data_IF_837796998782
#
_entry.id   IF_837796998782
#
_cell.length_a   1.000
_cell.length_b   1.000
_cell.length_c   1.000
_cell.angle_alpha   90.00
_cell.angle_beta   90.00
_cell.angle_gamma   90.00
#
_symmetry.space_group_name_H-M   'P 1'
#
loop_
_entity.id
_entity.type
_entity.pdbx_description
1 polymer ?
#
# COMPACT_ATOMS: atom_id res chain seq x y z
N UNK A 1 -2.07 -11.62 -6.00
CA UNK A 1 -3.41 -11.74 -6.40
C UNK A 1 -3.44 -10.88 -7.75
N UNK A 2 -4.38 -11.34 -8.24
CA UNK A 2 -4.86 -10.84 -9.31
C UNK A 2 -6.68 -10.43 -8.66
N UNK A 3 -7.57 -9.36 -9.69
CA UNK A 3 -8.61 -8.74 -9.35
C UNK A 3 -9.40 -10.27 -9.58
N UNK A 4 -9.34 -10.79 -10.05
CA UNK A 4 -10.41 -11.77 -10.77
C UNK A 4 -10.66 -13.10 -9.83
N UNK A 5 -9.29 -13.20 -8.82
CA UNK A 5 -9.02 -13.93 -7.82
C UNK A 5 -9.82 -13.60 -6.44
N UNK A 6 -9.96 -12.19 -6.38
CA UNK A 6 -10.37 -11.44 -4.98
C UNK A 6 -12.04 -11.16 -5.16
N UNK A 7 -12.41 -11.13 -6.69
CA UNK A 7 -13.79 -11.67 -6.93
C UNK A 7 -14.41 -12.63 -6.52
N UNK A 8 -13.87 -13.10 -7.34
CA UNK A 8 -14.18 -14.76 -7.19
C UNK A 8 -13.82 -15.29 -5.29
N UNK A 9 -12.95 -15.26 -4.90
CA UNK A 9 -13.22 -15.76 -3.51
C UNK A 9 -14.11 -14.56 -2.89
N UNK A 10 -14.05 -13.34 -2.80
CA UNK A 10 -15.09 -12.80 -2.12
C UNK A 10 -17.13 -13.33 -2.69
N UNK A 11 -16.75 -13.52 -3.46
CA UNK A 11 -18.23 -13.74 -4.20
C UNK A 11 -18.62 -15.46 -3.15
N UNK A 12 -17.78 -16.31 -3.17
CA UNK A 12 -17.59 -17.52 -2.37
C UNK A 12 -17.98 -16.94 -1.09
N UNK A 13 -17.07 -16.10 -0.56
CA UNK A 13 -17.73 -15.77 1.36
C UNK A 13 -18.59 -15.28 1.67
N UNK A 14 -19.53 -14.59 0.53
CA UNK A 14 -21.29 -14.49 0.53
C UNK A 14 -21.93 -15.54 -0.02
N UNK A 15 -21.18 -16.42 0.03
CA UNK A 15 -22.12 -17.69 -0.28
C UNK A 15 -22.67 -17.57 -1.98
N UNK A 16 -22.47 -16.65 -2.46
CA UNK A 16 -23.06 -16.27 -3.72
C UNK A 16 -22.96 -17.39 -5.03
N UNK A 17 -23.46 -17.69 -5.83
CA UNK A 17 -23.52 -18.48 -7.23
C UNK A 17 -23.01 -17.07 -8.21
N UNK A 18 -22.41 -17.86 -8.89
CA UNK A 18 -21.92 -17.30 -10.53
C UNK A 18 -23.08 -16.43 -11.03
N UNK A 19 -24.62 -17.01 -11.12
CA UNK A 19 -25.72 -17.15 -11.66
C UNK A 19 -26.45 -15.40 -10.92
N UNK A 20 -26.33 -15.95 -9.48
CA UNK A 20 -26.80 -14.91 -8.22
C UNK A 20 -25.88 -13.47 -8.44
N UNK A 21 -24.91 -13.54 -9.08
CA UNK A 21 -23.78 -12.23 -8.79
C UNK A 21 -24.14 -11.69 -10.40
N UNK A 22 -24.75 -12.72 -11.21
CA UNK A 22 -24.91 -12.03 -12.76
C UNK A 22 -26.04 -11.55 -12.55
N UNK A 23 -27.23 -11.24 -11.45
CA UNK A 23 -28.52 -11.53 -12.05
C UNK A 23 -28.64 -10.23 -11.13
N UNK A 24 -27.84 -10.12 -9.87
CA UNK A 24 -27.08 -8.64 -8.64
C UNK A 24 -26.78 -7.74 -10.40
N UNK A 25 -25.88 -7.88 -10.98
CA UNK A 25 -25.24 -7.05 -11.83
C UNK A 25 -25.68 -6.44 -12.98
N UNK A 26 -26.87 -7.55 -13.53
CA UNK A 26 -26.94 -7.36 -14.72
C UNK A 26 -25.93 -7.67 -16.17
N UNK A 27 -24.95 -8.55 -15.56
CA UNK A 27 -23.71 -8.97 -16.52
C UNK A 27 -24.15 -10.24 -17.07
N UNK A 28 -23.80 -11.16 -18.00
CA UNK A 28 -23.98 -11.97 -18.38
C UNK A 28 -23.85 -13.45 -17.33
N UNK A 29 -24.04 -14.68 -16.85
CA UNK A 29 -23.31 -15.40 -16.15
C UNK A 29 -22.07 -16.43 -16.99
N UNK A 30 -21.96 -16.42 -18.06
CA UNK A 30 -20.92 -16.71 -19.24
C UNK A 30 -19.42 -15.15 -18.89
N UNK A 31 -20.03 -14.46 -18.70
CA UNK A 31 -19.27 -13.02 -18.98
C UNK A 31 -18.26 -13.22 -17.32
N UNK A 32 -18.93 -13.53 -16.41
CA UNK A 32 -18.20 -13.16 -14.95
C UNK A 32 -17.81 -14.46 -14.87
N UNK A 33 -18.06 -15.69 -15.60
CA UNK A 33 -17.22 -16.98 -15.43
C UNK A 33 -16.41 -17.06 -15.81
N UNK A 34 -16.11 -16.32 -17.71
CA UNK A 34 -14.32 -16.28 -18.30
C UNK A 34 -13.57 -15.60 -17.76
N UNK A 35 -14.12 -14.30 -16.67
CA UNK A 35 -13.51 -13.32 -15.82
C UNK A 35 -12.87 -13.86 -14.54
N UNK A 36 -13.85 -14.60 -13.60
CA UNK A 36 -13.08 -15.06 -12.77
C UNK A 36 -12.53 -16.56 -12.94
N UNK A 37 -11.98 -16.63 -14.10
CA UNK A 37 -11.08 -18.01 -14.38
C UNK A 37 -9.85 -17.56 -15.21
N UNK A 38 -9.69 -16.03 -15.46
CA UNK A 38 -8.93 -14.87 -15.31
C UNK A 38 -8.75 -15.69 -17.23
N UNK A 39 -9.67 -16.21 -17.86
CA UNK A 39 -9.25 -16.02 -19.25
C UNK A 39 -9.16 -15.34 -20.33
N UNK A 40 -10.55 -13.93 -19.93
CA UNK A 40 -10.52 -12.34 -20.13
C UNK A 40 -10.63 -11.46 -19.35
N UNK A 41 -10.16 -10.29 -19.76
CA UNK A 41 -10.70 -9.11 -18.80
C UNK A 41 -12.13 -8.81 -18.98
N UNK A 42 -12.41 -7.65 -18.08
CA UNK A 42 -13.39 -7.22 -18.12
C UNK A 42 -13.48 -5.55 -18.08
N UNK A 43 -14.29 -5.12 -18.86
CA UNK A 43 -14.62 -3.88 -19.29
C UNK A 43 -14.65 -2.91 -17.89
N UNK A 44 -14.43 -1.94 -17.79
CA UNK A 44 -14.63 -1.35 -16.16
C UNK A 44 -16.11 -1.10 -15.89
N UNK A 45 -16.99 -0.70 -16.42
CA UNK A 45 -18.51 -0.23 -15.85
C UNK A 45 -18.88 -1.47 -15.40
N UNK A 46 -18.65 -2.72 -16.42
CA UNK A 46 -18.92 -4.07 -15.50
C UNK A 46 -18.43 -4.81 -14.41
N UNK A 47 -16.47 -4.02 -14.56
CA UNK A 47 -16.17 -4.48 -12.79
C UNK A 47 -16.71 -3.75 -11.88
N UNK A 48 -17.07 -2.56 -12.31
CA UNK A 48 -17.58 -1.40 -10.69
C UNK A 48 -19.04 -2.06 -10.53
N UNK A 49 -19.64 -2.65 -11.38
CA UNK A 49 -21.17 -3.61 -10.72
C UNK A 49 -20.73 -4.46 -9.79
N UNK A 50 -19.95 -5.16 -10.73
CA UNK A 50 -19.18 -6.54 -9.66
C UNK A 50 -18.97 -5.99 -8.46
N UNK A 51 -17.97 -4.88 -8.69
CA UNK A 51 -17.19 -4.72 -7.03
C UNK A 51 -18.19 -3.98 -6.47
N UNK A 52 -19.21 -3.34 -6.43
CA UNK A 52 -20.37 -2.43 -5.99
C UNK A 52 -21.20 -3.84 -4.90
N UNK A 53 -21.43 -4.64 -5.89
CA UNK A 53 -22.16 -5.86 -5.55
C UNK A 53 -21.71 -6.86 -4.49
N UNK A 54 -20.38 -7.41 -4.20
CA UNK A 54 -19.35 -7.75 -3.40
C UNK A 54 -19.14 -7.13 -2.21
N UNK A 55 -19.52 -5.68 -2.49
CA UNK A 55 -18.90 -4.69 -1.35
C UNK A 55 -17.66 -4.27 -1.30
N UNK A 56 -16.43 -4.54 -2.77
CA UNK A 56 -15.22 -4.57 -2.70
C UNK A 56 -15.26 -3.01 -3.28
N UNK A 57 -14.10 -2.74 -2.07
CA UNK A 57 -13.20 -1.13 -3.04
C UNK A 57 -11.85 -1.19 -3.32
N UNK A 58 -11.87 -0.51 -4.61
CA UNK A 58 -10.26 -0.36 -4.77
C UNK A 58 -9.58 0.62 -3.96
N UNK A 59 -8.57 0.51 -2.98
CA UNK A 59 -8.33 1.88 -2.23
C UNK A 59 -6.60 1.02 -2.39
N UNK A 60 -6.00 2.93 -3.13
CA UNK A 60 -4.50 3.82 -3.12
C UNK A 60 -4.05 3.29 -1.68
N UNK A 61 -3.67 2.35 -1.44
CA UNK A 61 -2.59 2.15 -0.02
C UNK A 61 -1.57 3.12 0.09
N UNK A 62 -1.72 4.06 0.13
CA UNK A 62 -0.37 4.62 -0.18
C UNK A 62 0.86 4.31 1.29
N UNK A 63 -0.28 4.28 2.40
CA UNK A 63 0.74 3.68 3.35
C UNK A 63 1.58 2.85 3.28
N UNK A 64 0.77 1.71 3.10
CA UNK A 64 1.48 0.69 2.66
C UNK A 64 2.56 0.28 2.06
N UNK A 65 2.66 1.37 0.73
CA UNK A 65 3.63 1.51 -0.18
C UNK A 65 4.43 2.22 0.74
N UNK A 66 4.45 3.30 1.62
CA UNK A 66 5.25 4.01 2.17
C UNK A 66 6.12 3.11 3.23
N UNK A 67 5.15 2.20 4.05
CA UNK A 67 5.64 1.67 5.16
C UNK A 67 6.40 0.48 4.42
N UNK A 68 6.41 -0.51 2.96
CA UNK A 68 7.25 -1.25 2.56
C UNK A 68 8.30 -0.44 1.86
N UNK A 69 8.45 0.89 1.59
CA UNK A 69 10.00 1.51 1.03
C UNK A 69 10.46 1.59 2.22
N UNK A 70 10.05 2.00 3.21
CA UNK A 70 10.24 2.50 4.89
C UNK A 70 11.62 1.29 5.30
N UNK A 71 11.21 0.12 5.46
CA UNK A 71 11.82 -0.95 5.48
C UNK A 71 12.67 -1.59 5.06
N UNK A 72 12.87 -1.44 3.68
CA UNK A 72 13.45 -1.77 2.79
C UNK A 72 14.85 -0.39 3.02
N UNK A 73 14.15 0.44 3.30
CA UNK A 73 15.19 1.51 3.55
C UNK A 73 16.29 1.57 5.00
N UNK A 74 15.34 0.92 5.94
CA UNK A 74 15.36 0.42 7.21
C UNK A 74 16.98 -0.34 7.10
N UNK A 75 16.10 -2.04 6.37
CA UNK A 75 17.14 -2.67 5.89
C UNK A 75 18.86 -2.23 5.46
N UNK A 76 18.56 -2.02 4.30
CA UNK A 76 20.03 -0.85 3.15
C UNK A 76 20.51 -0.17 4.89
N UNK A 77 20.21 0.75 5.51
CA UNK A 77 20.80 1.21 6.66
C UNK A 77 21.31 0.37 7.35
N UNK A 78 20.85 -0.62 7.80
CA UNK A 78 21.73 -1.52 8.25
C UNK A 78 22.93 -2.18 7.99
N UNK A 79 22.48 -3.14 6.57
CA UNK A 79 23.18 -3.76 5.58
C UNK A 79 24.98 -2.31 5.39
N UNK A 80 24.32 -1.23 5.52
CA UNK A 80 25.63 -0.16 5.28
C UNK A 80 26.12 0.28 6.44
N UNK A 81 26.10 -0.20 7.88
CA UNK A 81 26.23 0.48 8.85
C UNK A 81 26.00 1.23 9.58
N UNK A 82 25.09 2.05 8.90
CA UNK A 82 24.32 3.53 8.87
C UNK A 82 23.35 3.74 9.99
N UNK A 83 24.38 4.75 11.60
CA UNK A 83 23.90 4.36 12.81
C UNK A 83 22.76 4.99 13.23
N UNK A 84 22.96 6.16 12.48
CA UNK A 84 22.37 7.62 13.05
C UNK A 84 21.07 8.12 11.79
N UNK A 85 20.04 7.42 11.52
CA UNK A 85 18.99 7.96 10.59
C UNK A 85 18.33 9.89 10.94
N UNK A 86 18.91 9.70 12.13
CA UNK A 86 17.86 11.33 12.94
C UNK A 86 18.82 13.10 11.86
N UNK A 87 20.11 11.93 11.10
CA UNK A 87 20.76 13.18 10.63
C UNK A 87 20.96 12.79 8.92
N UNK A 88 20.57 11.83 8.53
CA UNK A 88 20.34 11.27 7.42
C UNK A 88 19.76 12.23 5.74
N UNK A 89 19.91 12.87 5.08
CA UNK A 89 19.09 13.54 4.16
C UNK A 89 18.32 12.84 3.39
N UNK A 90 17.92 13.11 2.68
CA UNK A 90 16.64 12.70 1.87
C UNK A 90 17.43 12.47 0.37
N UNK A 91 18.51 12.90 0.04
CA UNK A 91 19.41 12.59 -0.83
C UNK A 91 20.37 11.51 -0.75
N UNK A 92 20.97 11.60 0.37
CA UNK A 92 22.17 10.30 0.53
C UNK A 92 21.02 8.85 0.97
N UNK A 93 19.73 9.05 1.48
CA UNK A 93 18.78 8.10 1.76
C UNK A 93 18.53 7.41 0.24
N UNK A 94 18.34 8.50 -0.54
CA UNK A 94 17.53 8.25 -1.82
C UNK A 94 18.62 7.55 -2.94
N UNK A 95 20.09 7.47 -2.48
CA UNK A 95 21.51 7.10 -3.26
C UNK A 95 21.61 6.10 -2.98
N UNK A 96 21.59 5.97 -1.44
CA UNK A 96 21.79 4.89 -0.68
C UNK A 96 20.66 3.31 -1.44
N UNK A 97 18.78 3.61 -1.73
CA UNK A 97 18.62 3.08 -1.59
C UNK A 97 18.30 2.67 -3.24
N UNK A 98 19.19 3.57 -3.93
CA UNK A 98 18.61 3.97 -5.64
C UNK A 98 17.11 4.05 -6.00
N UNK A 99 16.29 4.72 -4.81
CA UNK A 99 15.07 5.70 -5.10
C UNK A 99 14.91 6.83 -5.17
N UNK A 100 14.93 7.50 -6.32
CA UNK A 100 14.59 9.17 -6.45
C UNK A 100 13.34 9.49 -6.10
N UNK A 101 12.40 8.45 -6.11
CA UNK A 101 11.07 8.80 -5.27
C UNK A 101 11.22 9.48 -4.12
N UNK A 102 11.74 9.11 -3.50
CA UNK A 102 11.76 9.80 -2.04
C UNK A 102 12.58 11.08 -2.02
N UNK A 103 13.12 11.90 -3.19
CA UNK A 103 13.09 13.21 -3.70
C UNK A 103 11.72 14.00 -4.02
N UNK A 104 10.87 13.20 -3.92
CA UNK A 104 9.37 13.96 -3.75
C UNK A 104 8.65 14.08 -2.72
N UNK A 105 9.48 13.83 -1.71
CA UNK A 105 9.08 13.97 -0.14
C UNK A 105 9.40 15.49 0.20
N UNK A 106 8.57 16.16 0.58
CA UNK A 106 8.55 17.78 0.94
C UNK A 106 8.87 17.69 2.48
N UNK A 107 10.77 18.37 2.84
CA UNK A 107 11.10 18.78 3.66
C UNK A 107 10.64 19.70 4.12
N UNK A 108 10.23 19.74 5.27
CA UNK A 108 9.43 21.04 6.61
C UNK A 108 9.65 20.83 7.66
N UNK A 109 9.95 22.00 8.27
CA UNK A 109 10.77 21.97 9.67
C UNK A 109 10.17 21.89 10.86
N UNK A 110 10.89 21.53 11.64
CA UNK A 110 10.26 20.54 12.70
C UNK A 110 8.88 21.52 13.27
N UNK A 111 9.07 22.69 13.41
CA UNK A 111 7.55 23.79 13.69
C UNK A 111 6.74 23.37 12.94
N UNK A 112 6.77 23.39 11.54
CA UNK A 112 5.56 23.16 10.68
C UNK A 112 5.39 22.02 10.86
N UNK A 113 6.08 20.68 10.65
CA UNK A 113 5.66 19.67 11.16
C UNK A 113 4.96 19.41 12.26
N UNK A 114 5.73 20.11 13.24
CA UNK A 114 4.43 19.37 14.30
C UNK A 114 2.91 20.87 14.60
N UNK A 115 3.01 21.29 13.66
CA UNK A 115 2.03 22.49 13.55
C UNK A 115 0.60 21.36 12.18
N UNK A 116 1.48 20.79 11.26
CA UNK A 116 0.70 19.64 10.41
C UNK A 116 -0.22 18.26 11.21
N UNK A 117 0.65 17.89 12.16
CA UNK A 117 0.26 17.11 13.33
C UNK A 117 -0.75 17.55 14.20
N UNK A 118 -0.67 18.89 15.01
CA UNK A 118 -1.53 18.92 15.65
C UNK A 118 -3.14 19.92 15.12
N UNK A 119 -2.88 20.19 13.72
CA UNK A 119 -4.05 21.26 13.04
C UNK A 119 -4.85 19.89 12.14
N UNK A 120 -4.17 19.01 12.09
CA UNK A 120 -5.12 17.45 10.82
C UNK A 120 -5.69 17.94 10.20
N UNK A 121 -5.32 19.34 9.12
CA UNK A 121 -5.70 20.04 8.31
C UNK A 121 -5.04 19.45 6.53
N UNK A 122 -3.49 19.43 7.38
CA UNK A 122 -2.59 18.38 5.85
C UNK A 122 -1.83 17.47 6.70
N UNK A 123 -1.97 16.32 5.61
CA UNK A 123 -1.17 15.09 5.64
C UNK A 123 -0.37 15.43 6.02
N UNK A 124 0.21 15.06 7.32
CA UNK A 124 1.63 15.05 7.69
C UNK A 124 2.92 13.61 7.30
N UNK A 125 2.07 12.62 6.99
CA UNK A 125 2.62 11.53 6.14
C UNK A 125 3.07 11.60 4.99
N UNK A 126 2.70 12.44 4.55
CA UNK A 126 3.36 12.99 2.87
C UNK A 126 4.51 13.52 3.17
N UNK A 127 5.22 13.95 4.50
CA UNK A 127 6.53 14.71 4.35
C UNK A 127 7.61 14.01 4.91
N UNK A 128 9.03 14.54 4.71
CA UNK A 128 10.02 13.61 4.95
C UNK A 128 10.53 13.39 6.49
N UNK A 129 10.03 14.41 7.20
CA UNK A 129 9.81 14.28 8.49
C UNK A 129 9.14 12.72 9.13
N UNK A 130 7.87 12.69 8.62
CA UNK A 130 7.37 11.29 9.03
C UNK A 130 7.96 9.90 8.45
N UNK A 131 8.19 10.07 7.04
CA UNK A 131 8.84 9.19 6.49
C UNK A 131 10.52 8.73 6.77
N UNK A 132 11.04 9.65 7.58
CA UNK A 132 12.20 8.88 8.15
C UNK A 132 12.08 8.93 9.29
N UNK A 133 11.30 8.96 10.01
CA UNK A 133 10.85 8.33 11.43
C UNK A 133 10.23 7.49 11.36
N UNK A 134 9.42 6.74 10.29
CA UNK A 134 9.03 5.79 9.90
C UNK A 134 10.42 4.62 9.66
N UNK A 135 11.57 4.87 8.82
CA UNK A 135 12.55 4.44 8.17
C UNK A 135 12.84 4.46 9.79
N UNK A 136 13.37 5.14 11.09
CA UNK A 136 14.11 4.68 11.89
C UNK A 136 13.36 3.67 13.01
N UNK A 137 12.28 3.66 12.78
CA UNK A 137 11.40 3.29 13.69
C UNK A 137 11.35 1.73 13.29
N UNK A 138 11.38 1.22 12.12
CA UNK A 138 11.60 -0.03 11.38
C UNK A 138 12.96 -0.52 11.57
N UNK A 139 13.68 0.48 11.66
CA UNK A 139 15.42 0.19 12.02
C UNK A 139 15.60 -0.05 13.36
N UNK A 140 15.16 0.19 14.19
CA UNK A 140 15.49 -0.06 15.84
C UNK A 140 14.51 -1.55 16.05
N UNK A 141 13.21 -1.53 15.39
CA UNK A 141 12.18 -2.73 15.16
C UNK A 141 13.75 -4.14 14.78
N UNK A 142 14.25 -3.91 13.67
CA UNK A 142 15.30 -5.02 13.51
C UNK A 142 16.68 -5.27 14.36
N UNK A 143 17.07 -3.87 14.63
CA UNK A 143 17.80 -4.45 15.62
C UNK A 143 17.41 -5.16 16.99
N UNK A 144 16.20 -4.76 17.62
CA UNK A 144 15.46 -5.39 18.35
C UNK A 144 15.23 -6.92 18.23
N UNK A 145 15.37 -7.18 17.01
CA UNK A 145 14.86 -8.48 16.65
C UNK A 145 13.59 -8.87 16.34
N UNK A 146 12.58 -7.42 16.60
CA UNK A 146 11.32 -7.49 16.48
C UNK A 146 10.99 -7.46 14.84
N UNK A 147 10.86 -8.87 14.22
CA UNK A 147 10.55 -9.00 12.94
C UNK A 147 9.20 -9.03 12.83
N UNK A 148 8.52 -7.53 12.41
CA UNK A 148 7.07 -8.11 12.16
C UNK A 148 6.88 -9.07 11.10
N UNK A 149 5.31 -9.90 11.72
CA UNK A 149 5.31 -11.30 11.01
C UNK A 149 5.09 -10.80 9.59
N UNK A 150 5.91 -11.91 8.40
CA UNK A 150 5.94 -11.47 7.07
C UNK A 150 4.55 -11.63 6.87
N UNK A 151 3.72 -10.39 6.34
CA UNK A 151 2.56 -10.95 5.30
C UNK A 151 3.49 -11.55 4.20
N UNK A 152 3.20 -13.05 3.82
CA UNK A 152 3.71 -14.14 2.79
C UNK A 152 2.75 -12.84 1.54
N UNK A 153 3.16 -12.78 0.27
CA UNK A 153 2.76 -12.75 -0.70
C UNK A 153 1.79 -13.30 -1.26
#
# INVERSE_FOLDING_TARGET
MKISEIVASQRRRLGLKQYELAEQTGIAPSQISIFERGSAGMVSTNLEKILDALDLSIVNDRQSVQRKLARKCARVMRERKIEDLRFISREELAACVGNDELLLLPVVSDELYRRYCRSQLVDETNTWNYFVSLVQDYYLDELDGVAPALAED
#
